data_IF_009264315767
#
_entry.id   IF_009264315767
#
_cell.length_a   1.000
_cell.length_b   1.000
_cell.length_c   1.000
_cell.angle_alpha   90.00
_cell.angle_beta   90.00
_cell.angle_gamma   90.00
#
_symmetry.space_group_name_H-M   'P 1'
#
loop_
_entity.id
_entity.type
_entity.pdbx_description
1 polymer ?
#
# COMPACT_ATOMS: atom_id res chain seq x y z
N UNK A 1 -3.86 25.86 21.52
CA UNK A 1 -4.33 25.39 21.50
C UNK A 1 -3.88 24.31 21.22
N UNK A 2 -2.69 24.23 20.05
CA UNK A 2 -1.83 23.55 18.95
C UNK A 2 -0.96 23.05 20.17
N UNK A 3 0.03 23.82 21.29
CA UNK A 3 0.85 23.47 21.96
C UNK A 3 0.66 22.81 22.62
N UNK A 4 -0.76 22.58 23.25
CA UNK A 4 -1.62 21.58 24.72
C UNK A 4 -2.14 20.47 23.73
N UNK A 5 -2.20 20.48 22.35
CA UNK A 5 -2.72 18.81 21.62
C UNK A 5 -1.52 18.23 21.16
N UNK A 6 -0.51 19.05 20.65
CA UNK A 6 0.99 18.33 19.71
C UNK A 6 2.33 18.50 20.60
N UNK A 7 2.40 19.70 21.57
CA UNK A 7 3.86 19.69 22.29
C UNK A 7 5.13 19.90 21.39
N UNK A 8 4.69 21.06 20.66
CA UNK A 8 5.56 21.45 19.51
C UNK A 8 6.95 21.87 19.75
N UNK A 9 6.67 22.86 21.28
CA UNK A 9 8.12 23.02 22.12
C UNK A 9 8.70 21.81 22.44
N UNK A 10 8.28 20.77 23.63
CA UNK A 10 8.96 19.52 23.08
C UNK A 10 9.85 19.23 22.25
N UNK A 11 8.56 18.95 21.38
CA UNK A 11 9.62 18.29 20.09
C UNK A 11 10.18 19.55 19.09
N UNK A 12 10.49 20.18 19.35
CA UNK A 12 11.81 21.11 18.99
C UNK A 12 10.99 21.64 17.43
N UNK A 13 9.80 22.15 17.43
CA UNK A 13 9.44 22.07 15.70
C UNK A 13 8.35 23.55 16.46
N UNK A 14 8.15 23.76 15.05
CA UNK A 14 7.06 25.35 14.88
C UNK A 14 6.07 25.34 13.92
N UNK A 15 5.04 25.75 14.48
CA UNK A 15 3.62 26.22 13.51
C UNK A 15 3.92 26.05 11.82
N UNK A 16 4.56 26.89 11.86
CA UNK A 16 5.37 26.97 10.67
C UNK A 16 5.97 25.60 9.73
N UNK A 17 6.83 25.28 10.47
CA UNK A 17 7.84 23.95 9.74
C UNK A 17 6.63 22.86 9.69
N UNK A 18 5.54 22.20 10.71
CA UNK A 18 4.77 21.69 10.76
C UNK A 18 3.82 21.39 9.43
N UNK A 19 3.65 22.67 9.22
CA UNK A 19 2.67 22.92 8.23
C UNK A 19 3.19 22.61 6.54
N UNK A 20 4.69 23.21 6.61
CA UNK A 20 5.12 22.77 5.86
C UNK A 20 5.86 21.71 4.96
N UNK A 21 5.94 20.91 6.23
CA UNK A 21 6.31 19.70 6.61
C UNK A 21 5.33 18.56 5.82
N UNK A 22 3.93 19.42 6.32
CA UNK A 22 2.64 18.67 5.88
C UNK A 22 2.14 18.26 4.42
N UNK A 23 2.71 20.13 3.85
CA UNK A 23 2.27 20.03 2.84
C UNK A 23 3.62 19.06 1.75
N UNK A 24 4.72 19.19 2.45
CA UNK A 24 5.73 18.26 1.61
C UNK A 24 5.17 17.09 1.44
N UNK A 25 4.55 16.24 2.77
CA UNK A 25 4.15 14.83 3.07
C UNK A 25 3.20 14.46 1.95
N UNK A 26 1.63 15.84 1.95
CA UNK A 26 0.99 15.65 1.08
C UNK A 26 1.49 15.48 -0.54
N UNK A 27 2.58 16.27 -1.11
CA UNK A 27 3.03 16.39 -2.56
C UNK A 27 3.50 14.93 -2.44
N UNK A 28 4.13 14.51 -1.92
CA UNK A 28 4.49 13.43 -2.63
C UNK A 28 4.26 12.10 -2.46
N UNK A 29 2.63 11.96 -1.83
CA UNK A 29 1.97 10.91 -1.41
C UNK A 29 0.24 10.94 -2.25
N UNK A 30 -0.53 12.54 -2.95
CA UNK A 30 -1.37 12.75 -3.40
C UNK A 30 -1.75 12.54 -5.04
N UNK A 31 -0.88 11.60 -5.54
CA UNK A 31 -0.96 10.92 -6.39
C UNK A 31 -1.50 9.35 -6.24
N UNK A 32 -2.44 8.98 -4.77
CA UNK A 32 -3.35 8.61 -4.71
C UNK A 32 -3.99 8.44 -4.73
N UNK A 33 -4.80 9.86 -5.22
CA UNK A 33 -6.07 10.18 -5.47
C UNK A 33 -6.71 9.59 -6.66
N UNK A 34 -5.65 9.46 -7.77
CA UNK A 34 -5.51 9.10 -9.01
C UNK A 34 -5.52 7.65 -9.26
N UNK A 35 -4.43 6.82 -8.33
CA UNK A 35 -3.76 5.72 -8.85
C UNK A 35 -4.66 4.69 -7.61
N UNK A 36 -5.09 5.04 -6.84
CA UNK A 36 -6.49 3.93 -6.12
C UNK A 36 -7.75 4.18 -6.84
N UNK A 37 -8.56 4.78 -7.07
CA UNK A 37 -9.89 4.77 -8.10
C UNK A 37 -9.17 3.88 -9.53
N UNK A 38 -7.86 3.85 -10.06
CA UNK A 38 -7.64 3.42 -11.32
C UNK A 38 -7.80 2.53 -10.98
N UNK A 39 -6.79 1.74 -9.56
CA UNK A 39 -6.32 0.21 -9.87
C UNK A 39 -8.02 -0.21 -9.16
N UNK A 40 -8.98 0.45 -8.36
CA UNK A 40 -10.23 -0.23 -7.87
C UNK A 40 -11.44 -0.14 -8.89
N UNK A 41 -11.13 0.87 -9.93
CA UNK A 41 -11.96 0.61 -11.16
C UNK A 41 -11.72 -0.05 -11.84
N UNK A 42 -10.06 -1.13 -11.85
CA UNK A 42 -10.27 -2.32 -12.95
C UNK A 42 -11.06 -3.42 -12.46
N UNK A 43 -11.29 -2.54 -11.12
CA UNK A 43 -12.12 -4.24 -10.50
C UNK A 43 -13.31 -3.84 -10.58
N UNK A 44 -14.04 -2.81 -11.21
CA UNK A 44 -15.57 -2.95 -11.29
C UNK A 44 -15.68 -2.05 -10.20
N UNK A 45 -15.12 -1.21 -9.86
CA UNK A 45 -15.67 -0.20 -9.12
C UNK A 45 -16.14 0.72 -9.19
N UNK A 46 -16.79 2.06 -8.86
CA UNK A 46 -17.23 2.75 -9.52
C UNK A 46 -16.00 4.37 -8.94
N UNK A 47 -15.30 4.67 -9.93
CA UNK A 47 -14.49 5.51 -9.75
C UNK A 47 -14.76 6.71 -9.06
N UNK A 48 -15.24 7.33 -9.33
CA UNK A 48 -15.73 8.54 -8.48
C UNK A 48 -16.00 8.31 -7.22
N UNK A 49 -16.51 7.14 -7.10
CA UNK A 49 -16.78 6.89 -5.21
C UNK A 49 -15.77 6.41 -4.42
N UNK A 50 -14.75 5.66 -5.41
CA UNK A 50 -13.72 5.54 -4.67
C UNK A 50 -12.54 6.30 -4.95
N UNK A 51 -12.91 7.72 -5.62
CA UNK A 51 -11.88 8.80 -5.70
C UNK A 51 -12.61 9.23 -4.18
N UNK A 52 -14.06 9.94 -3.73
CA UNK A 52 -14.24 10.43 -2.77
C UNK A 52 -13.65 9.57 -1.10
N UNK A 53 -13.91 8.22 -1.51
CA UNK A 53 -13.38 7.17 -0.43
C UNK A 53 -12.26 7.51 -0.18
N UNK A 54 -11.49 7.48 -0.61
CA UNK A 54 -9.68 7.98 -0.62
C UNK A 54 -9.54 8.82 -0.36
N UNK A 55 -10.58 10.01 -0.52
CA UNK A 55 -9.84 11.40 0.30
C UNK A 55 -10.57 11.63 1.46
N UNK A 56 -11.24 10.55 1.93
CA UNK A 56 -11.91 10.61 2.79
C UNK A 56 -11.15 9.82 4.26
N UNK A 57 -10.60 9.08 3.47
CA UNK A 57 -10.15 7.77 4.60
C UNK A 57 -9.00 8.27 4.78
N UNK A 58 -7.56 9.44 3.57
CA UNK A 58 -6.50 9.39 4.02
C UNK A 58 -6.95 10.67 5.07
N UNK A 59 -7.84 11.59 5.18
CA UNK A 59 -8.12 12.49 5.62
C UNK A 59 -8.56 12.34 7.07
N UNK A 60 -9.09 10.89 7.73
CA UNK A 60 -9.54 10.46 8.42
C UNK A 60 -8.55 10.00 9.11
N UNK A 61 -7.59 9.04 8.70
CA UNK A 61 -6.62 8.39 9.02
C UNK A 61 -5.26 9.13 9.48
N UNK A 62 -5.33 9.82 9.04
CA UNK A 62 -4.29 10.86 8.72
C UNK A 62 -4.30 11.90 9.92
N UNK A 63 -5.81 12.08 10.29
CA UNK A 63 -6.36 12.79 11.20
C UNK A 63 -6.50 12.21 12.80
N UNK A 64 -6.85 10.86 12.32
CA UNK A 64 -6.77 9.82 13.76
C UNK A 64 -5.07 9.60 13.74
N UNK A 65 -3.99 9.25 13.49
CA UNK A 65 -2.73 9.55 13.49
C UNK A 65 -2.04 10.68 14.21
N UNK A 66 -2.53 11.43 13.61
CA UNK A 66 -2.34 13.14 13.94
C UNK A 66 -2.54 13.62 15.56
N UNK A 67 -4.06 13.26 15.46
CA UNK A 67 -4.52 13.60 16.86
C UNK A 67 -4.35 12.60 17.82
N UNK A 68 -4.34 11.25 18.09
CA UNK A 68 -4.47 10.24 18.82
C UNK A 68 -2.92 10.29 19.04
N UNK A 69 -2.01 9.55 18.17
CA UNK A 69 -0.70 9.36 18.02
C UNK A 69 -0.12 10.52 18.42
N UNK A 70 -0.01 11.52 17.75
CA UNK A 70 0.84 12.40 17.57
C UNK A 70 1.91 12.06 17.07
N UNK A 71 1.81 11.79 16.19
CA UNK A 71 3.03 11.08 14.89
C UNK A 71 2.80 12.25 13.49
N UNK A 72 3.83 12.15 12.71
CA UNK A 72 4.24 12.77 11.38
C UNK A 72 3.98 11.95 10.12
N UNK A 73 3.24 11.37 10.52
CA UNK A 73 2.68 9.47 9.43
C UNK A 73 1.80 10.13 8.99
N UNK A 74 1.61 10.15 7.88
CA UNK A 74 0.30 10.39 6.58
C UNK A 74 -0.31 8.80 6.45
N UNK A 75 -1.79 8.69 6.32
CA UNK A 75 -2.26 7.52 6.26
C UNK A 75 -2.93 7.66 4.49
N UNK A 76 -3.37 6.32 4.03
CA UNK A 76 -3.86 6.26 3.24
C UNK A 76 -4.24 5.54 2.68
N UNK A 77 -4.95 4.62 1.01
CA UNK A 77 -5.07 3.11 0.58
C UNK A 77 -3.82 2.41 0.53
N UNK A 78 -3.11 1.50 0.84
CA UNK A 78 -1.97 0.98 0.63
C UNK A 78 -2.41 0.44 -1.11
N UNK A 79 -1.11 1.10 -1.69
CA UNK A 79 -1.17 0.70 -3.33
C UNK A 79 -0.89 -1.15 -3.53
N UNK A 80 -0.12 -1.46 -2.91
CA UNK A 80 0.25 -3.00 -2.51
C UNK A 80 -0.68 -3.93 -2.43
N UNK A 81 -1.85 -3.80 -1.60
CA UNK A 81 -2.97 -4.19 -1.29
C UNK A 81 -4.56 -4.20 -1.98
N UNK A 82 -4.41 -2.68 -2.57
CA UNK A 82 -4.93 -2.28 -3.95
C UNK A 82 -4.97 -3.79 -4.80
N UNK A 83 -3.96 -3.31 -5.23
CA UNK A 83 -3.12 -4.53 -6.34
C UNK A 83 -3.89 -5.75 -6.07
N UNK A 84 -3.44 -6.37 -4.27
CA UNK A 84 -4.07 -7.53 -3.91
C UNK A 84 -5.50 -7.56 -4.02
N UNK A 85 -6.09 -6.36 -3.87
CA UNK A 85 -7.81 -6.51 -3.96
C UNK A 85 -8.25 -6.37 -5.04
N UNK A 86 -7.76 -5.84 -6.37
CA UNK A 86 -8.07 -5.76 -7.65
C UNK A 86 -7.88 -6.73 -8.45
N UNK A 87 -6.57 -7.16 -8.61
CA UNK A 87 -5.96 -7.98 -9.37
C UNK A 87 -6.10 -9.64 -9.19
N UNK A 88 -5.90 -9.80 -7.81
CA UNK A 88 -5.53 -11.18 -7.27
C UNK A 88 -7.30 -11.57 -6.87
N UNK A 89 -7.73 -10.91 -5.91
CA UNK A 89 -8.72 -11.06 -5.14
C UNK A 89 -10.07 -11.27 -6.20
N UNK A 90 -10.26 -9.91 -7.12
CA UNK A 90 -11.21 -9.33 -7.93
C UNK A 90 -11.28 -10.15 -9.18
N UNK A 91 -10.14 -10.15 -10.05
CA UNK A 91 -10.37 -10.35 -11.56
C UNK A 91 -9.43 -11.86 -11.31
N UNK A 92 -8.44 -12.33 -10.74
CA UNK A 92 -8.07 -13.74 -10.82
C UNK A 92 -9.26 -14.65 -9.84
N UNK A 93 -9.35 -14.38 -8.74
CA UNK A 93 -10.11 -15.07 -7.88
C UNK A 93 -11.41 -15.46 -8.67
N UNK A 94 -12.27 -14.22 -9.10
CA UNK A 94 -13.43 -14.13 -9.08
C UNK A 94 -14.44 -13.52 -7.96
N UNK A 95 -13.81 -13.17 -7.27
CA UNK A 95 -14.85 -12.77 -6.01
C UNK A 95 -15.53 -11.05 -6.62
N UNK A 96 -16.64 -10.77 -6.25
CA UNK A 96 -16.84 -9.64 -6.25
C UNK A 96 -16.41 -8.32 -5.42
N UNK A 97 -16.32 -7.34 -6.00
CA UNK A 97 -15.22 -6.57 -5.18
C UNK A 97 -16.05 -6.12 -3.77
N UNK A 98 -17.91 -6.19 -3.50
CA UNK A 98 -18.31 -6.62 -2.31
C UNK A 98 -17.89 -7.53 -1.28
N UNK A 99 -17.70 -8.57 -1.92
CA UNK A 99 -16.78 -9.44 -0.96
C UNK A 99 -15.30 -9.20 -0.52
N UNK A 100 -14.70 -8.69 -1.46
CA UNK A 100 -13.45 -8.57 -0.80
C UNK A 100 -13.29 -6.70 -0.23
N UNK A 101 -13.84 -6.17 -0.41
CA UNK A 101 -14.22 -5.22 0.83
C UNK A 101 -14.97 -6.15 2.21
N UNK A 102 -15.71 -7.02 2.46
CA UNK A 102 -16.06 -7.22 3.49
C UNK A 102 -14.72 -8.55 3.98
N UNK A 103 -13.78 -8.43 3.23
CA UNK A 103 -12.77 -9.19 3.35
C UNK A 103 -11.47 -8.15 4.42
N UNK A 104 -11.88 -7.07 3.59
CA UNK A 104 -10.81 -5.90 4.14
C UNK A 104 -11.68 -6.09 5.54
N UNK A 105 -13.20 -5.74 5.25
CA UNK A 105 -13.35 -5.00 6.83
C UNK A 105 -13.24 -5.80 7.86
N UNK A 106 -13.45 -7.46 7.44
CA UNK A 106 -13.10 -8.21 8.66
C UNK A 106 -11.18 -8.30 9.25
N UNK A 107 -10.58 -8.27 7.96
CA UNK A 107 -9.05 -8.31 8.31
C UNK A 107 -8.94 -6.77 9.24
N UNK A 108 -9.41 -5.81 8.93
CA UNK A 108 -9.51 -4.60 9.82
C UNK A 108 -9.82 -4.85 11.57
N UNK A 109 -11.13 -5.65 11.52
CA UNK A 109 -12.18 -6.36 12.30
C UNK A 109 -11.08 -6.75 13.81
N UNK A 110 -10.07 -8.21 12.95
CA UNK A 110 -9.12 -8.72 13.60
C UNK A 110 -7.88 -7.75 14.10
N UNK A 111 -7.71 -6.94 12.83
CA UNK A 111 -6.41 -6.35 13.75
C UNK A 111 -6.77 -5.42 14.54
N UNK A 112 -7.91 -4.81 14.90
CA UNK A 112 -8.44 -4.19 16.49
C UNK A 112 -8.07 -4.98 17.25
N UNK A 113 -8.56 -6.19 17.10
CA UNK A 113 -8.73 -6.90 18.43
C UNK A 113 -7.46 -7.07 18.90
N UNK A 114 -6.45 -7.97 17.67
CA UNK A 114 -5.09 -8.13 18.04
C UNK A 114 -4.38 -6.79 18.69
N UNK A 115 -4.93 -5.76 17.87
CA UNK A 115 -3.86 -4.82 18.48
C UNK A 115 -4.53 -4.31 19.99
N UNK A 116 -5.72 -4.77 20.15
CA UNK A 116 -5.67 -3.87 21.92
C UNK A 116 -5.66 -4.92 22.50
N UNK A 117 -5.48 -6.32 22.13
CA UNK A 117 -4.63 -7.52 23.23
C UNK A 117 -3.42 -7.48 23.11
N UNK A 118 -2.81 -6.23 22.51
CA UNK A 118 -1.24 -5.93 22.29
C UNK A 118 -0.16 -7.21 21.48
N UNK A 119 -1.05 -8.13 20.75
CA UNK A 119 -0.55 -9.20 20.20
C UNK A 119 0.51 -9.10 19.01
N UNK A 120 0.04 -8.07 18.87
CA UNK A 120 0.70 -7.58 17.54
C UNK A 120 2.06 -7.88 17.29
N UNK A 121 2.56 -7.01 18.23
CA UNK A 121 4.05 -6.99 18.59
C UNK A 121 4.86 -8.98 18.51
N UNK A 122 4.45 -9.36 19.30
CA UNK A 122 4.62 -10.76 19.36
C UNK A 122 4.46 -11.56 18.09
N UNK A 123 3.21 -11.14 17.27
CA UNK A 123 3.61 -11.82 15.73
C UNK A 123 4.49 -10.76 14.94
N UNK A 124 4.66 -9.69 14.78
CA UNK A 124 5.75 -9.40 14.62
C UNK A 124 7.35 -9.95 14.85
N UNK A 125 7.65 -9.66 16.17
CA UNK A 125 8.69 -10.45 16.43
C UNK A 125 8.76 -11.77 15.95
N UNK A 126 7.86 -12.71 15.95
CA UNK A 126 7.79 -14.26 15.07
C UNK A 126 8.24 -14.20 14.17
N UNK A 127 8.33 -13.38 13.17
CA UNK A 127 8.62 -13.60 11.74
C UNK A 127 9.78 -13.01 11.33
N UNK A 128 10.54 -14.00 10.32
CA UNK A 128 11.98 -13.63 10.25
C UNK A 128 11.96 -12.08 9.24
N UNK A 129 13.01 -11.59 9.78
CA UNK A 129 13.58 -10.49 8.70
C UNK A 129 13.52 -10.86 7.14
N UNK A 130 14.09 -11.58 6.68
CA UNK A 130 14.34 -12.33 5.98
C UNK A 130 12.50 -12.68 5.10
N UNK A 131 12.02 -12.69 5.72
CA UNK A 131 10.68 -13.33 4.66
C UNK A 131 9.53 -12.17 4.98
N UNK A 132 10.19 -11.29 5.99
CA UNK A 132 9.48 -9.93 5.98
C UNK A 132 9.59 -8.55 4.59
N UNK A 133 11.49 -8.66 4.78
CA UNK A 133 12.01 -7.79 3.73
C UNK A 133 11.21 -8.19 2.20
N UNK A 134 11.65 -9.96 2.65
CA UNK A 134 10.63 -10.91 0.77
C UNK A 134 9.15 -10.91 0.75
N UNK A 135 8.66 -10.15 1.42
CA UNK A 135 6.94 -9.83 1.20
C UNK A 135 7.30 -8.28 0.70
N UNK A 136 7.54 -7.28 1.06
CA UNK A 136 7.99 -6.24 0.66
C UNK A 136 8.26 -6.17 -0.71
N UNK A 137 9.33 -6.48 -1.19
CA UNK A 137 9.71 -7.38 -2.30
C UNK A 137 8.94 -7.70 -3.34
N UNK A 138 8.42 -9.21 -2.77
CA UNK A 138 7.29 -9.67 -3.80
C UNK A 138 6.08 -8.56 -4.11
N UNK A 139 5.70 -7.88 -3.10
CA UNK A 139 4.84 -7.05 -3.21
C UNK A 139 4.92 -5.56 -4.81
N UNK A 140 6.25 -5.42 -4.41
CA UNK A 140 7.21 -4.50 -5.26
C UNK A 140 7.14 -5.12 -6.79
N UNK A 141 7.53 -6.55 -6.75
CA UNK A 141 7.34 -6.93 -7.76
C UNK A 141 6.07 -7.20 -8.41
N UNK A 142 5.04 -7.33 -7.84
CA UNK A 142 3.97 -7.28 -8.48
C UNK A 142 3.01 -6.40 -8.97
N UNK A 143 3.60 -4.99 -8.54
CA UNK A 143 3.20 -3.70 -8.29
C UNK A 143 3.91 -3.36 -10.02
N UNK A 144 5.56 -3.93 -10.20
CA UNK A 144 6.06 -3.67 -11.26
C UNK A 144 5.29 -4.23 -12.62
N UNK A 145 4.80 -5.65 -12.23
CA UNK A 145 3.92 -6.28 -13.45
C UNK A 145 3.01 -5.73 -14.00
N UNK A 146 2.25 -5.16 -12.84
CA UNK A 146 0.80 -5.21 -13.38
C UNK A 146 0.98 -3.15 -13.53
N UNK A 147 2.08 -2.62 -13.85
CA UNK A 147 2.45 -1.27 -13.91
C UNK A 147 3.03 -1.53 -14.97
N UNK A 148 3.80 -2.47 -15.65
CA UNK A 148 4.22 -3.07 -16.86
C UNK A 148 3.05 -3.13 -18.00
N UNK A 149 2.38 -3.99 -17.74
CA UNK A 149 1.23 -4.30 -18.25
C UNK A 149 -0.26 -3.29 -18.61
N UNK A 150 -0.08 -2.28 -17.46
CA UNK A 150 -1.05 -1.28 -17.47
C UNK A 150 -0.69 -0.12 -18.87
N UNK A 151 0.46 0.00 -18.53
CA UNK A 151 1.13 0.95 -19.46
C UNK A 151 1.37 0.42 -21.20
N UNK A 152 0.83 -0.78 -21.12
CA UNK A 152 1.18 -1.31 -22.66
C UNK A 152 2.60 -1.94 -22.89
N UNK A 153 3.51 -2.16 -21.73
CA UNK A 153 4.81 -2.26 -22.14
C UNK A 153 4.91 -3.76 -22.38
N UNK A 154 4.77 -4.44 -21.41
CA UNK A 154 4.02 -5.79 -21.21
C UNK A 154 3.27 -6.26 -21.97
N UNK A 155 2.78 -7.29 -22.65
CA UNK A 155 1.78 -8.08 -23.24
C UNK A 155 1.62 -9.51 -22.69
N UNK A 156 0.31 -9.91 -23.02
CA UNK A 156 0.27 -11.33 -22.99
C UNK A 156 0.73 -12.53 -23.98
N UNK A 157 1.45 -13.36 -24.14
CA UNK A 157 1.40 -13.98 -24.77
C UNK A 157 1.95 -15.60 -24.50
N UNK A 158 1.25 -16.84 -25.79
CA UNK A 158 0.89 -17.43 -25.54
C UNK A 158 2.06 -18.54 -25.49
N UNK A 159 2.92 -19.03 -26.03
CA UNK A 159 4.53 -19.32 -25.47
C UNK A 159 4.97 -18.81 -24.83
N UNK A 160 5.18 -17.59 -24.41
CA UNK A 160 6.58 -17.00 -23.17
C UNK A 160 5.62 -16.69 -22.11
N UNK A 161 4.38 -16.58 -21.91
CA UNK A 161 3.60 -16.14 -20.62
C UNK A 161 3.34 -14.53 -21.45
N UNK A 162 4.61 -13.88 -21.10
CA UNK A 162 4.47 -12.27 -21.33
C UNK A 162 5.55 -11.82 -22.52
N UNK A 163 5.79 -10.73 -23.38
CA UNK A 163 6.21 -10.12 -24.19
C UNK A 163 5.95 -8.74 -24.08
N UNK A 164 7.26 -8.32 -24.75
CA UNK A 164 7.02 -6.80 -25.64
C UNK A 164 6.12 -6.72 -26.27
N UNK A 165 5.09 -5.42 -25.78
CA UNK A 165 4.11 -4.69 -26.37
C UNK A 165 4.76 -3.89 -27.39
N UNK A 166 4.07 -3.19 -27.96
CA UNK A 166 4.10 -2.30 -29.45
C UNK A 166 4.57 -0.95 -28.33
N UNK A 167 6.29 -0.30 -28.92
CA UNK A 167 6.71 0.62 -28.38
C UNK A 167 6.39 1.89 -29.11
N UNK A 168 5.93 1.54 -30.27
CA UNK A 168 5.28 2.82 -30.97
C UNK A 168 4.17 3.89 -30.52
N UNK A 169 3.29 3.05 -30.10
CA UNK A 169 2.00 4.00 -29.13
C UNK A 169 2.45 4.82 -28.85
N UNK A 170 1.54 5.88 -28.54
CA UNK A 170 1.42 6.76 -28.03
C UNK A 170 1.76 6.77 -26.54
N UNK A 171 0.49 5.66 -26.11
CA UNK A 171 0.41 5.23 -24.08
C UNK A 171 2.04 4.78 -23.89
N UNK A 172 2.49 3.66 -24.90
CA UNK A 172 3.81 3.46 -24.31
C UNK A 172 5.15 4.54 -24.01
N UNK A 173 5.02 5.02 -25.35
CA UNK A 173 6.06 6.35 -24.94
C UNK A 173 5.76 7.41 -24.38
N UNK A 174 4.58 7.81 -23.39
CA UNK A 174 4.11 8.70 -22.71
C UNK A 174 4.68 8.18 -21.71
N UNK A 175 4.05 6.67 -21.13
CA UNK A 175 4.32 5.97 -20.02
C UNK A 175 5.90 5.82 -19.27
N UNK A 176 6.79 6.02 -20.51
CA UNK A 176 8.14 5.93 -20.51
C UNK A 176 8.64 7.16 -20.76
N UNK A 177 8.12 8.18 -20.55
CA UNK A 177 8.86 9.01 -20.44
C UNK A 177 8.29 9.92 -19.41
N UNK A 178 7.26 9.86 -18.59
CA UNK A 178 6.46 10.04 -17.53
C UNK A 178 7.32 9.39 -16.44
N UNK A 179 8.06 7.73 -16.84
CA UNK A 179 9.05 7.57 -15.67
C UNK A 179 10.08 7.96 -15.85
N UNK A 180 10.63 8.45 -16.52
CA UNK A 180 11.68 9.32 -16.83
C UNK A 180 11.64 10.56 -15.78
N UNK A 181 10.70 11.56 -16.47
CA UNK A 181 10.90 12.40 -15.55
C UNK A 181 10.26 12.49 -14.10
N UNK A 182 9.93 10.55 -14.03
CA UNK A 182 9.31 11.17 -12.09
C UNK A 182 11.02 10.81 -11.98
N UNK A 183 11.77 9.59 -12.20
CA UNK A 183 13.51 9.97 -11.69
C UNK A 183 13.97 10.90 -11.64
N UNK A 184 13.98 11.71 -12.70
CA UNK A 184 14.44 13.08 -12.92
C UNK A 184 14.03 14.16 -11.87
N UNK A 185 12.93 14.40 -11.98
CA UNK A 185 12.50 15.09 -10.68
C UNK A 185 12.83 14.61 -9.09
N UNK A 186 12.47 13.30 -8.51
CA UNK A 186 13.17 12.82 -7.54
C UNK A 186 14.54 12.57 -7.08
N UNK A 187 15.42 12.68 -8.38
CA UNK A 187 16.90 12.87 -8.09
C UNK A 187 17.37 14.25 -7.86
N UNK A 188 16.59 15.13 -8.43
CA UNK A 188 16.12 16.58 -8.43
C UNK A 188 16.04 16.76 -6.84
N UNK A 189 15.65 15.70 -6.27
CA UNK A 189 14.66 16.02 -4.69
C UNK A 189 13.11 17.68 -4.93
N UNK A 190 12.64 17.23 -6.05
CA UNK A 190 11.42 18.63 -6.45
C UNK A 190 10.17 17.38 -5.13
N UNK A 191 9.68 17.87 -4.52
CA UNK A 191 8.66 17.32 -3.54
C UNK A 191 7.40 17.30 -4.93
N UNK A 192 6.71 15.99 -4.71
CA UNK A 192 5.66 15.73 -5.30
C UNK A 192 6.42 15.21 -6.93
N UNK A 193 7.57 14.70 -7.19
CA UNK A 193 7.87 14.32 -8.28
C UNK A 193 6.72 13.01 -9.27
N UNK A 194 6.30 12.35 -8.10
CA UNK A 194 5.35 11.38 -8.91
C UNK A 194 4.21 11.63 -9.54
N UNK A 195 3.31 13.04 -8.75
CA UNK A 195 2.58 14.03 -8.93
C UNK A 195 2.44 14.59 -10.62
N UNK A 196 3.75 15.46 -10.43
CA UNK A 196 3.92 16.58 -11.33
C UNK A 196 4.01 15.25 -12.37
N UNK A 197 4.87 13.76 -12.87
CA UNK A 197 4.81 12.88 -13.37
C UNK A 197 3.73 12.94 -14.19
N UNK A 198 2.34 12.64 -13.16
CA UNK A 198 0.92 11.62 -13.65
C UNK A 198 0.40 12.87 -14.40
N UNK A 199 0.44 14.37 -13.75
CA UNK A 199 0.11 15.47 -14.47
C UNK A 199 0.78 15.77 -15.81
N UNK A 200 1.94 15.47 -15.89
CA UNK A 200 2.70 15.86 -17.27
C UNK A 200 2.17 14.58 -18.04
N UNK A 201 1.81 13.46 -17.83
CA UNK A 201 1.78 12.51 -19.00
C UNK A 201 0.28 12.74 -19.14
N UNK A 202 -1.17 13.32 -18.44
CA UNK A 202 -2.07 13.06 -18.49
C UNK A 202 -2.20 14.54 -19.49
N UNK A 203 -1.70 15.84 -19.15
CA UNK A 203 -1.47 17.15 -20.12
C UNK A 203 -1.24 16.30 -21.09
N UNK A 204 -0.11 16.11 -21.23
CA UNK A 204 0.41 15.34 -22.97
C UNK A 204 -0.82 14.62 -23.89
N UNK A 205 -1.28 13.95 -22.65
CA UNK A 205 -2.25 12.88 -23.33
C UNK A 205 -3.44 13.75 -24.41
N UNK A 206 -3.81 15.10 -24.01
CA UNK A 206 -4.66 15.88 -25.02
C UNK A 206 -4.12 15.84 -26.18
N UNK A 207 -2.46 16.00 -26.69
CA UNK A 207 -2.43 16.33 -27.62
C UNK A 207 -2.24 15.01 -28.61
N UNK A 208 -2.60 13.74 -27.76
CA UNK A 208 -2.87 12.52 -28.99
C UNK A 208 -4.24 12.05 -28.90
N UNK A 209 -5.08 12.62 -28.27
CA UNK A 209 -6.64 12.19 -28.70
C UNK A 209 -7.29 11.36 -27.48
N UNK A 210 -8.71 11.07 -26.87
CA UNK A 210 -8.70 11.08 -26.31
C UNK A 210 -9.31 10.96 -25.03
N UNK A 211 -9.17 12.08 -24.57
CA UNK A 211 -9.28 12.78 -23.39
C UNK A 211 -10.34 14.63 -23.60
N UNK A 212 -11.43 14.30 -22.66
CA UNK A 212 -12.04 15.73 -22.64
C UNK A 212 -12.03 15.92 -21.55
N UNK A 213 -11.59 17.39 -21.21
CA UNK A 213 -11.47 18.01 -20.23
C UNK A 213 -12.98 18.95 -19.48
N UNK A 214 -12.78 18.64 -18.59
CA UNK A 214 -14.75 18.60 -17.82
C UNK A 214 -14.66 19.75 -16.67
N UNK A 215 -13.23 20.36 -16.75
CA UNK A 215 -13.04 21.36 -15.22
C UNK A 215 -11.91 21.00 -13.99
N UNK A 216 -11.61 21.94 -13.81
CA UNK A 216 -11.07 21.71 -12.40
C UNK A 216 -11.70 21.56 -11.36
N UNK A 217 -12.55 21.95 -11.06
CA UNK A 217 -13.70 21.65 -9.50
C UNK A 217 -15.17 21.67 -10.12
N UNK A 218 -15.19 20.81 -9.15
CA UNK A 218 -16.95 20.51 -8.76
C UNK A 218 -17.42 20.40 -7.39
N UNK A 219 -18.66 19.90 -7.28
CA UNK A 219 -18.92 19.17 -5.49
C UNK A 219 -18.40 18.38 -5.86
N UNK A 220 -18.09 17.52 -4.87
CA UNK A 220 -18.03 16.36 -4.36
C UNK A 220 -18.90 15.05 -5.15
N UNK A 221 -18.49 14.35 -5.81
CA UNK A 221 -19.01 13.19 -6.50
C UNK A 221 -19.80 12.28 -5.08
N UNK A 222 -21.06 11.66 -5.48
CA UNK A 222 -21.42 10.56 -4.22
C UNK A 222 -20.58 9.40 -3.94
N UNK A 223 -20.26 9.07 -2.65
CA UNK A 223 -19.57 8.24 -2.26
C UNK A 223 -21.15 7.12 -1.98
N UNK A 224 -22.43 7.05 -1.74
CA UNK A 224 -23.15 6.26 -1.71
C UNK A 224 -23.24 5.27 -2.47
N UNK A 225 -22.39 4.66 -3.78
CA UNK A 225 -22.26 3.16 -4.88
C UNK A 225 -20.99 2.62 -4.18
N UNK A 226 -20.73 3.20 -3.20
CA UNK A 226 -19.21 1.92 -2.55
C UNK A 226 -19.82 1.84 -1.30
N UNK A 227 -20.76 3.14 -0.43
CA UNK A 227 -20.77 3.05 1.11
C UNK A 227 -21.30 2.04 1.72
N UNK A 228 -20.85 1.02 2.64
CA UNK A 228 -21.30 -0.02 3.40
C UNK A 228 -21.67 -1.04 2.18
N UNK A 229 -21.53 -1.27 1.29
CA UNK A 229 -21.00 -2.25 0.57
C UNK A 229 -20.34 -3.39 0.38
N UNK A 230 -20.71 -3.99 1.94
CA UNK A 230 -19.81 -5.03 2.03
C UNK A 230 -20.64 -6.62 2.08
N UNK A 231 -20.13 -7.35 1.36
CA UNK A 231 -20.64 -8.68 1.51
C UNK A 231 -19.26 -9.56 2.49
N UNK A 232 -19.79 -9.21 3.84
CA UNK A 232 -19.44 -10.43 4.58
C UNK A 232 -19.68 -11.58 5.15
N UNK A 233 -20.54 -12.44 4.36
CA UNK A 233 -20.63 -13.51 4.14
C UNK A 233 -20.19 -13.98 3.03
N UNK A 234 -20.04 -14.12 1.97
CA UNK A 234 -19.07 -14.59 1.47
C UNK A 234 -17.58 -14.33 1.31
N UNK A 235 -16.96 -13.71 2.31
CA UNK A 235 -15.83 -13.28 2.47
C UNK A 235 -15.34 -14.36 3.64
N UNK A 236 -16.43 -14.25 4.95
CA UNK A 236 -16.25 -15.40 5.90
C UNK A 236 -16.31 -17.02 4.89
N UNK A 237 -16.85 -17.23 4.33
CA UNK A 237 -17.93 -17.98 3.99
C UNK A 237 -16.26 -19.11 2.74
N UNK A 238 -16.42 -18.49 1.71
CA UNK A 238 -15.50 -18.61 0.68
C UNK A 238 -13.73 -18.03 0.91
N UNK A 239 -13.95 -16.60 1.41
CA UNK A 239 -12.87 -15.87 1.37
C UNK A 239 -11.64 -16.08 2.14
N UNK A 240 -12.20 -16.75 3.77
CA UNK A 240 -11.30 -16.40 4.93
C UNK A 240 -10.07 -16.78 4.93
N UNK A 241 -9.54 -18.12 4.43
CA UNK A 241 -8.26 -18.57 4.31
C UNK A 241 -7.64 -17.84 3.17
N UNK A 242 -7.99 -17.69 2.05
CA UNK A 242 -7.45 -17.27 0.79
C UNK A 242 -7.17 -15.98 0.71
N UNK A 243 -8.36 -14.92 1.60
CA UNK A 243 -8.66 -13.65 1.08
C UNK A 243 -8.17 -13.06 2.52
N UNK A 244 -9.16 -12.80 3.68
CA UNK A 244 -8.89 -12.47 5.02
C UNK A 244 -7.73 -12.76 5.61
N UNK A 245 -6.96 -13.69 5.72
CA UNK A 245 -5.88 -14.06 6.48
C UNK A 245 -4.89 -13.44 6.02
N UNK A 246 -4.84 -13.35 4.19
CA UNK A 246 -3.84 -12.85 2.97
C UNK A 246 -3.98 -11.08 3.66
N UNK A 247 -5.12 -10.28 3.13
CA UNK A 247 -5.02 -9.28 3.79
C UNK A 247 -4.47 -9.35 5.29
N UNK A 248 -4.82 -9.59 6.48
CA UNK A 248 -4.36 -9.20 7.54
C UNK A 248 -3.30 -9.57 7.42
N UNK A 249 -2.05 -10.49 7.05
CA UNK A 249 -0.58 -10.70 7.00
C UNK A 249 0.02 -9.81 6.09
N UNK A 250 -0.28 -9.60 4.89
CA UNK A 250 0.03 -8.27 4.04
C UNK A 250 -0.03 -7.18 5.20
N UNK A 251 -1.23 -6.56 5.97
CA UNK A 251 -1.03 -5.20 6.24
C UNK A 251 -0.51 -5.35 7.42
N UNK A 252 -0.24 -6.66 8.49
CA UNK A 252 0.64 -6.73 9.56
C UNK A 252 2.45 -6.37 9.17
N UNK A 253 2.85 -6.97 8.63
CA UNK A 253 4.14 -6.63 7.71
C UNK A 253 4.09 -5.01 7.17
N UNK A 254 3.39 -4.77 6.34
CA UNK A 254 3.58 -3.47 5.39
C UNK A 254 3.19 -2.06 6.57
N UNK A 255 2.42 -2.13 7.42
CA UNK A 255 2.02 -1.05 8.45
C UNK A 255 3.05 -0.80 9.78
N UNK A 256 3.51 -2.01 10.05
CA UNK A 256 4.29 -1.92 11.07
C UNK A 256 5.85 -1.51 10.32
N UNK A 257 6.27 -2.00 9.09
CA UNK A 257 7.23 -1.88 8.46
C UNK A 257 7.51 -0.62 8.35
N UNK A 258 6.54 -0.03 7.62
CA UNK A 258 6.54 1.71 7.21
C UNK A 258 6.40 2.40 8.76
N UNK A 259 5.85 2.24 9.94
CA UNK A 259 5.31 2.86 10.87
C UNK A 259 7.36 2.80 11.46
N UNK A 260 7.59 1.78 11.53
CA UNK A 260 9.01 1.72 12.11
C UNK A 260 10.35 2.48 11.78
N UNK A 261 10.00 2.05 9.84
CA UNK A 261 11.12 3.00 9.19
C UNK A 261 10.81 4.74 9.26
N UNK A 262 9.43 5.11 9.29
CA UNK A 262 9.50 6.34 9.18
C UNK A 262 9.67 7.22 10.40
N UNK A 263 9.44 6.40 11.92
CA UNK A 263 9.45 6.64 12.94
C UNK A 263 10.81 6.68 13.46
N UNK A 264 11.57 5.53 12.74
CA UNK A 264 13.22 6.32 12.80
C UNK A 264 14.01 7.18 11.99
N UNK A 265 13.86 7.18 11.10
CA UNK A 265 13.91 8.49 10.04
C UNK A 265 13.54 9.86 11.01
N UNK A 266 12.43 9.65 11.73
CA UNK A 266 12.31 11.24 12.63
C UNK A 266 12.36 10.56 13.52
N UNK A 267 13.39 10.65 14.46
CA UNK A 267 14.32 10.21 15.70
C UNK A 267 13.22 10.01 16.48
N UNK A 268 11.98 9.37 16.45
CA UNK A 268 10.92 9.14 17.44
C UNK A 268 11.17 7.58 18.11
N UNK A 269 12.10 6.79 17.82
CA UNK A 269 13.06 5.86 18.51
C UNK A 269 13.67 6.38 19.42
N UNK A 270 13.14 6.14 21.02
CA UNK A 270 14.29 6.07 22.01
C UNK A 270 14.21 4.51 22.31
N UNK A 271 15.79 3.81 23.16
CA UNK A 271 16.54 2.87 22.54
C UNK A 271 15.67 1.67 22.19
N UNK A 272 15.61 1.49 20.62
CA UNK A 272 15.00 0.40 20.23
C UNK A 272 13.25 0.26 20.64
N UNK A 273 12.69 1.08 20.95
CA UNK A 273 11.57 1.57 20.86
C UNK A 273 10.41 2.58 20.64
N UNK A 274 9.43 2.33 20.14
CA UNK A 274 8.70 3.59 19.48
C UNK A 274 7.80 3.70 20.79
N UNK A 275 8.16 5.09 21.33
CA UNK A 275 7.05 5.45 22.75
C UNK A 275 5.54 4.88 22.52
N UNK A 276 4.69 5.54 21.58
CA UNK A 276 3.22 5.25 21.18
C UNK A 276 3.18 4.79 20.22
N UNK A 277 3.54 3.44 20.15
CA UNK A 277 3.83 1.81 19.13
C UNK A 277 2.04 1.98 19.17
N UNK A 278 1.53 1.79 20.46
CA UNK A 278 0.19 0.67 20.40
C UNK A 278 -0.85 2.10 19.93
N UNK A 279 -0.75 3.40 19.79
CA UNK A 279 -1.47 4.12 20.20
C UNK A 279 -1.44 4.46 18.25
N UNK A 280 -0.12 4.72 17.25
CA UNK A 280 -0.23 4.52 15.50
C UNK A 280 -0.69 3.06 15.43
N UNK A 281 -0.57 1.89 16.04
CA UNK A 281 -1.28 0.56 15.84
C UNK A 281 -2.59 0.79 15.65
N UNK A 282 -3.14 1.39 16.57
CA UNK A 282 -4.62 1.63 16.56
C UNK A 282 -5.11 2.68 15.80
N UNK A 283 -4.75 3.74 15.21
CA UNK A 283 -5.07 4.47 14.63
C UNK A 283 -4.74 3.69 12.88
N UNK A 284 -4.09 2.87 12.83
CA UNK A 284 -3.58 1.71 11.60
C UNK A 284 -5.27 1.07 11.34
N UNK A 285 -5.21 0.03 12.32
CA UNK A 285 -6.08 -0.62 12.14
C UNK A 285 -7.57 0.26 12.42
N UNK A 286 -8.10 1.51 13.17
CA UNK A 286 -9.27 2.49 12.53
C UNK A 286 -9.37 2.66 11.23
N UNK A 287 -8.24 2.86 10.95
CA UNK A 287 -8.29 3.63 9.18
C UNK A 287 -8.69 2.52 8.28
N UNK A 288 -7.89 1.17 8.43
CA UNK A 288 -8.23 -0.27 7.78
C UNK A 288 -10.03 -0.57 8.00
N UNK A 289 -10.50 -0.63 9.08
CA UNK A 289 -11.72 -0.53 9.67
C UNK A 289 -12.92 0.53 9.13
N UNK A 290 -12.20 1.67 9.26
CA UNK A 290 -12.87 2.84 8.44
C UNK A 290 -13.14 2.63 6.65
N UNK A 291 -11.99 2.48 6.55
CA UNK A 291 -11.43 2.54 4.83
C UNK A 291 -12.63 1.44 3.90
N UNK A 292 -12.84 0.36 4.77
CA UNK A 292 -13.65 -0.75 3.87
C UNK A 292 -15.03 -0.41 4.44
N UNK A 293 -15.74 -0.02 5.63
CA UNK A 293 -16.84 1.19 5.13
C UNK A 293 -17.29 2.00 4.12
N UNK A 294 -16.51 3.02 3.95
CA UNK A 294 -16.15 4.12 2.79
C UNK A 294 -16.07 3.31 1.58
N UNK A 295 -15.59 2.31 1.49
CA UNK A 295 -16.10 1.49 -0.15
C UNK A 295 -14.16 2.02 -0.75
N UNK A 296 -13.16 1.48 0.07
CA UNK A 296 -11.86 1.52 -0.52
C UNK A 296 -11.40 0.50 -0.29
N UNK A 297 -10.25 -0.49 -0.08
CA UNK A 297 -9.01 -1.39 -0.07
C UNK A 297 -8.56 -0.77 1.13
N UNK A 298 -7.47 -1.61 2.03
CA UNK A 298 -6.85 -1.88 3.20
C UNK A 298 -6.08 -0.32 3.30
N UNK A 299 -6.56 0.73 4.20
CA UNK A 299 -5.81 1.88 4.42
C UNK A 299 -4.24 1.47 5.66
N UNK A 300 -3.25 2.17 5.21
CA UNK A 300 -1.92 2.18 5.84
C UNK A 300 -1.01 2.96 6.06
N UNK A 301 -0.13 3.03 6.69
CA UNK A 301 0.88 4.39 7.01
C UNK A 301 1.93 4.33 5.58
N UNK A 302 2.05 5.62 5.38
CA UNK A 302 2.72 6.40 3.87
C UNK A 302 4.08 6.25 4.25
N UNK A 303 5.08 5.98 3.68
CA UNK A 303 6.62 6.07 3.61
C UNK A 303 6.66 7.20 3.03
N UNK A 304 6.04 8.11 1.98
CA UNK A 304 6.13 9.14 1.94
C UNK A 304 5.94 10.29 2.45
N UNK A 305 5.58 10.10 3.81
CA UNK A 305 5.69 10.35 5.08
C UNK A 305 7.10 11.10 5.88
N UNK A 306 8.04 10.42 5.22
CA UNK A 306 9.84 10.69 5.05
C UNK A 306 9.68 11.78 4.56
N UNK A 307 9.38 12.34 4.19
CA UNK A 307 9.59 13.84 3.25
C UNK A 307 9.04 14.81 3.77
N UNK A 308 8.08 14.74 4.86
CA UNK A 308 7.61 16.12 5.37
C UNK A 308 8.51 15.58 6.83
N UNK A 309 9.07 14.50 7.03
CA UNK A 309 10.05 14.52 8.21
C UNK A 309 11.42 14.83 8.30
N UNK A 310 11.78 14.90 6.91
CA UNK A 310 12.85 15.43 6.28
C UNK A 310 12.63 17.11 6.00
N UNK A 311 11.16 17.82 6.13
CA UNK A 311 11.08 19.12 6.20
C UNK A 311 10.89 19.95 7.67
N UNK A 312 11.09 18.86 8.43
CA UNK A 312 11.22 19.14 9.54
C UNK A 312 10.14 18.96 10.77
N UNK A 313 8.93 18.06 9.70
CA UNK A 313 7.62 17.71 10.99
C UNK A 313 8.15 16.69 11.77
N UNK A 314 7.60 16.98 13.48
CA UNK A 314 8.00 15.68 14.42
C UNK A 314 6.74 15.39 15.11
N UNK A 315 5.61 16.19 14.60
CA UNK A 315 4.22 16.17 15.34
C UNK A 315 2.81 15.46 14.46
N UNK A 316 2.01 15.01 15.25
CA UNK A 316 0.85 15.42 14.65
C UNK A 316 -0.04 16.12 13.89
N UNK A 317 0.70 17.36 14.10
CA UNK A 317 0.46 18.56 13.30
C UNK A 317 0.95 18.89 11.79
N UNK A 318 1.87 18.05 11.73
CA UNK A 318 2.20 17.93 9.89
C UNK A 318 0.71 16.46 9.62
N UNK A 319 0.69 15.64 10.03
CA UNK A 319 -0.53 14.53 9.80
C UNK A 319 -1.95 15.10 9.44
N UNK A 320 -1.85 16.23 10.53
CA UNK A 320 -3.41 17.03 10.33
C UNK A 320 -3.69 17.57 9.36
N UNK A 321 -2.03 18.58 8.84
CA UNK A 321 -1.98 19.28 7.50
C UNK A 321 -2.49 18.42 6.49
N UNK A 322 -2.45 17.41 6.47
CA UNK A 322 -2.08 16.40 5.11
C UNK A 322 -3.86 15.98 4.95
N UNK A 323 -4.25 15.83 6.10
CA UNK A 323 -5.97 15.44 6.34
C UNK A 323 -6.74 16.35 5.68
N UNK A 324 -6.41 17.85 5.87
CA UNK A 324 -6.84 18.93 6.05
C UNK A 324 -6.72 19.02 4.05
N UNK A 325 -5.82 19.04 3.73
CA UNK A 325 -5.33 19.21 2.24
C UNK A 325 -5.95 18.03 1.28
N UNK A 326 -6.43 16.64 1.59
CA UNK A 326 -6.90 15.51 1.39
C UNK A 326 -8.66 16.12 1.34
N UNK A 327 -9.30 16.15 2.07
CA UNK A 327 -10.53 17.01 2.20
C UNK A 327 -10.61 18.23 1.37
N UNK A 328 -9.52 19.22 0.93
CA UNK A 328 -9.46 19.94 -0.45
C UNK A 328 -10.07 19.49 -1.64
N UNK A 329 -8.96 18.07 -1.63
CA UNK A 329 -9.45 17.58 -2.72
C UNK A 329 -10.51 16.80 -3.24
N UNK A 330 -10.92 16.88 -2.56
CA UNK A 330 -12.74 16.29 -2.86
C UNK A 330 -13.74 17.26 -3.70
N UNK A 331 -12.85 18.60 -3.89
CA UNK A 331 -13.23 19.50 -5.33
C UNK A 331 -12.74 18.88 -6.01
N UNK A 332 -11.84 18.52 -6.22
CA UNK A 332 -11.10 18.53 -7.27
C UNK A 332 -11.20 16.85 -8.58
N UNK A 333 -12.37 16.57 -7.92
CA UNK A 333 -12.73 15.62 -8.68
C UNK A 333 -12.82 15.29 -9.95
N UNK A 334 -12.97 15.88 -10.90
CA UNK A 334 -12.84 16.08 -12.25
C UNK A 334 -11.75 15.53 -13.00
N UNK A 335 -10.70 16.20 -12.19
CA UNK A 335 -9.10 15.78 -12.24
C UNK A 335 -9.04 13.73 -12.34
N UNK A 336 -9.55 13.28 -11.44
CA UNK A 336 -9.49 11.96 -11.45
C UNK A 336 -10.31 11.07 -12.65
N UNK A 337 -11.24 11.93 -13.15
CA UNK A 337 -11.76 11.03 -14.16
C UNK A 337 -10.92 11.14 -15.75
N UNK A 338 -9.66 12.49 -15.92
CA UNK A 338 -9.23 12.38 -17.24
C UNK A 338 -7.76 11.99 -16.96
N UNK A 339 -7.46 11.64 -15.98
CA UNK A 339 -6.21 10.68 -16.17
C UNK A 339 -6.06 9.58 -16.25
N UNK A 340 -5.28 8.99 -17.67
CA UNK A 340 -5.33 7.87 -17.92
C UNK A 340 -4.70 6.66 -17.20
N UNK A 341 -5.33 5.32 -17.69
CA UNK A 341 -4.10 4.47 -16.76
C UNK A 341 -2.77 4.95 -17.20
N UNK A 342 -2.26 4.97 -18.32
CA UNK A 342 -1.08 4.68 -18.67
C UNK A 342 0.02 5.68 -18.44
N UNK A 343 -0.94 6.85 -17.66
CA UNK A 343 -0.44 8.33 -16.49
C UNK A 343 -0.22 7.80 -15.15
N UNK A 344 -0.82 6.59 -14.84
CA UNK A 344 -0.50 6.17 -12.99
C UNK A 344 0.35 4.88 -13.29
N UNK A 345 0.93 4.89 -14.43
CA UNK A 345 1.70 3.55 -14.31
C UNK A 345 3.01 3.56 -13.97
N UNK A 346 3.52 4.76 -14.71
CA UNK A 346 5.01 5.29 -14.40
C UNK A 346 5.25 5.50 -12.55
N UNK A 347 4.09 5.87 -12.45
CA UNK A 347 4.16 6.46 -10.83
C UNK A 347 3.84 4.90 -9.98
N UNK A 348 3.08 3.92 -10.46
CA UNK A 348 3.21 1.97 -9.53
C UNK A 348 4.37 1.63 -10.19
N UNK A 349 5.00 1.86 -11.08
CA UNK A 349 6.17 1.87 -11.35
C UNK A 349 7.56 2.03 -10.80
N UNK A 350 7.44 3.35 -10.76
CA UNK A 350 8.47 4.02 -9.33
C UNK A 350 8.33 3.31 -8.08
N UNK A 351 6.90 3.11 -7.57
CA UNK A 351 6.77 2.65 -6.38
C UNK A 351 7.50 1.42 -6.35
N UNK A 352 7.05 0.30 -7.19
CA UNK A 352 7.86 -1.00 -7.11
C UNK A 352 9.40 -0.98 -7.41
N UNK A 353 10.04 -0.13 -8.08
CA UNK A 353 11.24 -0.02 -7.68
C UNK A 353 12.07 0.77 -6.48
N UNK A 354 11.28 1.61 -5.58
CA UNK A 354 11.32 1.75 -4.35
C UNK A 354 11.53 0.66 -3.56
N UNK A 355 10.08 -0.32 -3.37
CA UNK A 355 9.99 -1.35 -2.71
C UNK A 355 11.07 -2.40 -2.67
N UNK A 356 11.69 -2.28 -4.10
CA UNK A 356 12.95 -3.34 -3.73
C UNK A 356 14.12 -3.24 -3.43
N UNK A 357 14.19 -2.25 -3.08
CA UNK A 357 15.80 -1.21 -1.57
C UNK A 357 15.48 -2.44 -0.31
N UNK A 358 14.16 -3.08 0.12
CA UNK A 358 14.47 -4.48 0.95
C UNK A 358 15.15 -5.23 0.61
N UNK A 359 15.39 -5.72 -0.81
CA UNK A 359 16.71 -6.77 -1.08
C UNK A 359 18.03 -6.44 -0.34
N UNK A 360 18.52 -5.43 -0.17
CA UNK A 360 19.57 -5.29 0.46
C UNK A 360 19.68 -5.43 1.89
N UNK A 361 18.61 -5.73 2.64
CA UNK A 361 18.20 -6.28 4.40
C UNK A 361 18.77 -7.39 4.04
N UNK A 362 18.49 -8.54 3.16
CA UNK A 362 18.37 -9.86 3.01
C UNK A 362 19.85 -10.55 3.17
N UNK A 363 19.97 -11.56 3.95
CA UNK A 363 21.26 -11.95 3.98
C UNK A 363 21.77 -12.96 3.20
N UNK A 364 22.20 -12.75 2.03
CA UNK A 364 22.51 -13.26 0.82
C UNK A 364 23.24 -14.86 1.14
N UNK A 365 24.22 -14.79 2.12
CA UNK A 365 25.35 -15.60 2.49
C UNK A 365 25.01 -16.80 3.30
N UNK A 366 23.33 -17.06 3.81
CA UNK A 366 22.64 -17.97 4.60
C UNK A 366 21.73 -18.30 3.44
N UNK A 367 21.30 -19.03 3.42
CA UNK A 367 20.98 -20.02 2.27
C UNK A 367 19.58 -20.41 2.81
N UNK A 368 19.27 -20.82 3.83
CA UNK A 368 17.90 -21.13 4.64
C UNK A 368 17.33 -19.65 4.48
N UNK A 369 18.38 -18.55 4.51
CA UNK A 369 17.08 -17.42 4.76
C UNK A 369 16.82 -16.74 3.29
N UNK A 370 18.00 -17.02 2.53
CA UNK A 370 18.04 -15.76 0.96
C UNK A 370 17.13 -17.46 0.06
N UNK A 371 16.94 -18.43 0.27
CA UNK A 371 16.15 -19.14 -0.67
C UNK A 371 14.80 -18.69 -0.47
N UNK A 372 14.53 -19.08 1.03
CA UNK A 372 12.75 -19.07 0.49
C UNK A 372 12.55 -17.19 0.61
N UNK A 373 13.53 -16.26 1.21
CA UNK A 373 12.84 -14.53 0.38
C UNK A 373 12.60 -14.83 -0.94
N UNK A 374 13.98 -15.25 -1.87
CA UNK A 374 14.10 -15.65 -3.30
C UNK A 374 12.02 -15.93 -3.75
N UNK A 375 12.16 -17.00 -2.74
CA UNK A 375 11.06 -17.59 -3.52
C UNK A 375 9.92 -16.98 -3.36
N UNK A 376 9.72 -16.57 -2.08
CA UNK A 376 8.63 -15.26 -1.81
C UNK A 376 8.47 -14.11 -2.63
N UNK A 377 9.57 -13.71 -2.62
CA UNK A 377 9.48 -12.53 -3.67
C UNK A 377 8.78 -12.61 -5.64
N UNK A 378 9.69 -13.54 -5.66
CA UNK A 378 9.41 -14.98 -7.62
C UNK A 378 8.07 -14.79 -7.36
N UNK A 379 7.90 -15.95 -6.52
CA UNK A 379 6.82 -16.53 -6.72
C UNK A 379 4.96 -15.24 -6.94
N UNK A 380 5.24 -14.40 -5.75
CA UNK A 380 4.09 -12.84 -5.85
C UNK A 380 3.89 -12.86 -7.69
N UNK A 381 4.47 -12.26 -8.30
CA UNK A 381 4.38 -12.10 -9.75
C UNK A 381 4.02 -13.40 -10.80
N UNK A 382 4.81 -13.95 -10.26
CA UNK A 382 4.74 -15.24 -11.50
C UNK A 382 3.61 -16.20 -11.46
N UNK A 383 2.71 -16.20 -10.11
CA UNK A 383 1.52 -16.64 -9.46
C UNK A 383 0.50 -15.96 -9.91
N UNK A 384 0.40 -14.58 -10.12
CA UNK A 384 -0.07 -13.31 -9.70
C UNK A 384 -0.82 -13.28 -8.56
N UNK A 385 -0.70 -14.01 -7.28
CA UNK A 385 -0.73 -13.83 -6.30
C UNK A 385 -0.07 -13.73 -5.52
N UNK A 386 0.05 -12.74 -4.44
CA UNK A 386 0.63 -12.08 -3.20
C UNK A 386 0.68 -13.32 -1.86
N UNK A 387 -1.10 -14.08 -2.03
CA UNK A 387 -1.39 -15.03 -1.29
C UNK A 387 -0.15 -16.38 -1.41
N UNK A 388 0.08 -17.11 -2.63
CA UNK A 388 1.18 -17.48 -3.39
C UNK A 388 2.34 -17.59 -2.98
N UNK A 389 2.57 -16.41 -2.91
CA UNK A 389 4.13 -15.96 -2.33
C UNK A 389 4.10 -15.96 -1.16
N UNK A 390 3.70 -15.26 -0.27
CA UNK A 390 3.49 -15.96 1.04
C UNK A 390 3.39 -17.97 1.69
N UNK A 391 2.87 -18.18 0.45
CA UNK A 391 2.59 -19.80 1.28
C UNK A 391 3.76 -20.43 0.92
N UNK A 392 4.46 -20.06 -0.53
CA UNK A 392 5.58 -20.88 -0.83
C UNK A 392 6.66 -20.51 0.33
N UNK A 393 6.50 -19.46 0.15
CA UNK A 393 7.95 -18.74 1.52
C UNK A 393 7.77 -19.16 2.74
N UNK A 394 6.87 -19.02 3.12
CA UNK A 394 6.62 -19.78 4.64
C UNK A 394 6.99 -21.43 4.69
N UNK A 395 6.31 -21.86 3.65
CA UNK A 395 6.69 -23.50 3.81
C UNK A 395 7.82 -24.02 3.59
N UNK A 396 8.59 -22.85 2.71
CA UNK A 396 10.01 -23.20 2.23
C UNK A 396 10.80 -22.61 3.16
N UNK A 397 10.91 -21.66 3.71
CA UNK A 397 11.20 -21.62 5.19
C UNK A 397 11.17 -22.63 6.01
N UNK A 398 10.31 -22.89 6.40
CA UNK A 398 9.71 -24.41 7.40
C UNK A 398 10.79 -25.04 7.30
N UNK A 399 10.67 -25.79 5.83
CA UNK A 399 11.11 -27.03 5.12
C UNK A 399 12.69 -26.72 5.12
N UNK A 400 13.23 -25.33 4.76
CA UNK A 400 14.68 -25.34 4.78
C UNK A 400 15.08 -25.47 6.37
N UNK A 401 14.82 -24.67 7.27
CA UNK A 401 15.12 -25.05 9.03
C UNK A 401 14.79 -26.68 9.33
N UNK A 402 13.78 -27.01 8.88
CA UNK A 402 13.63 -28.26 9.59
C UNK A 402 14.99 -29.49 8.64
N UNK A 403 15.01 -28.85 7.38
CA UNK A 403 15.92 -30.30 6.69
C UNK A 403 17.43 -29.93 6.89
N UNK A 404 17.84 -28.62 7.78
CA UNK A 404 19.32 -28.39 8.16
C UNK A 404 19.26 -28.50 9.50
N UNK A 405 18.01 -28.86 10.57
CA UNK A 405 18.73 -29.35 11.99
C UNK A 405 18.32 -27.68 12.17
N UNK A 406 17.88 -26.89 11.82
CA UNK A 406 18.10 -25.33 12.62
C UNK A 406 16.53 -25.27 13.25
N UNK A 407 15.42 -25.97 13.41
CA UNK A 407 14.00 -25.83 13.81
C UNK A 407 14.41 -24.72 14.97
N UNK A 408 15.45 -24.92 15.55
CA UNK A 408 14.85 -23.91 16.95
C UNK A 408 15.27 -22.09 16.39
N UNK A 409 16.03 -22.08 15.42
CA UNK A 409 15.86 -20.92 14.81
C UNK A 409 14.65 -20.29 14.31
N UNK A 410 13.69 -21.12 13.76
CA UNK A 410 12.16 -20.53 13.55
C UNK A 410 11.22 -20.61 14.46
N UNK A 411 10.61 -19.08 14.85
CA UNK A 411 10.22 -19.01 15.38
C UNK A 411 8.72 -20.00 15.66
N UNK A 412 8.04 -20.21 16.37
CA UNK A 412 6.79 -21.01 16.25
C UNK A 412 5.16 -20.59 15.34
N UNK A 413 5.22 -19.21 15.48
CA UNK A 413 4.69 -18.66 14.51
C UNK A 413 4.81 -18.89 12.90
N UNK A 414 6.02 -19.15 12.92
CA UNK A 414 6.67 -19.53 11.15
C UNK A 414 5.94 -20.96 10.72
N UNK A 415 6.32 -21.58 11.83
CA UNK A 415 5.28 -23.13 11.57
C UNK A 415 3.79 -23.18 11.61
N UNK A 416 3.39 -22.44 12.43
CA UNK A 416 1.63 -22.62 12.20
C UNK A 416 1.11 -21.56 11.13
N UNK A 417 1.78 -20.78 10.73
CA UNK A 417 1.63 -20.01 9.47
C UNK A 417 1.64 -21.42 8.20
N UNK A 418 3.16 -21.51 8.17
CA UNK A 418 3.68 -22.90 7.08
C UNK A 418 1.99 -23.94 7.02
N UNK A 419 1.88 -24.13 8.49
CA UNK A 419 0.86 -25.19 8.57
C UNK A 419 -0.51 -24.98 8.00
N UNK A 420 -0.54 -23.84 8.59
CA UNK A 420 -2.08 -23.24 7.86
C UNK A 420 -2.25 -23.00 5.67
N UNK A 421 -0.77 -22.94 5.60
CA UNK A 421 -0.72 -22.68 4.16
C UNK A 421 -0.66 -23.90 3.37
N UNK A 422 -0.42 -25.17 4.16
CA UNK A 422 0.13 -26.56 3.55
C UNK A 422 -1.83 -27.50 3.58
N UNK A 423 -2.18 -26.62 5.04
CA UNK A 423 -3.47 -27.16 4.61
C UNK A 423 -4.19 -26.52 3.90
N UNK A 424 -4.07 -25.63 3.87
CA UNK A 424 -4.74 -24.64 2.58
C UNK A 424 -4.95 -25.51 1.01
N UNK A 425 -3.34 -25.92 0.78
CA UNK A 425 -3.09 -26.35 -0.60
C UNK A 425 -3.35 -27.58 -0.76
N UNK A 426 -3.75 -28.11 0.39
CA UNK A 426 -4.19 -30.23 0.70
C UNK A 426 -5.58 -29.88 0.04
N UNK A 427 -6.69 -29.08 1.27
CA UNK A 427 -7.57 -29.14 1.27
C UNK A 427 -8.49 -28.54 0.47
N UNK A 428 -8.11 -26.91 0.42
CA UNK A 428 -9.09 -26.39 -0.13
C UNK A 428 -8.69 -26.17 -1.94
N UNK A 429 -7.56 -26.96 -2.39
CA UNK A 429 -6.74 -26.59 -3.89
C UNK A 429 -6.26 -25.09 -3.83
N UNK A 430 -5.39 -25.26 -5.22
CA UNK A 430 -4.24 -24.31 -5.65
C UNK A 430 -4.90 -23.18 -5.82
N UNK A 431 -6.55 -22.86 -6.11
CA UNK A 431 -6.92 -21.84 -6.82
C UNK A 431 -7.29 -20.74 -5.84
#
# INVERSE_FOLDING_TARGET
>A
MTERLFKLQEHGTTVRTELIAGLTTFLTMAYIIFVNPSILGDAGMPKDAVFVATCLIAALGSAIMGLYANYPIAMAPGMGLNAYFAYAVVLHMGFTWQAALGAVFISGCLFLVVTLFGLRGLIIQGIPQSLRSAITVGIGLFLGLIALKSAGIVVGDKATLVTLGDLHSAPVILAVLGFIAIVALDKARVPGAILIGIVGVTIASFFFGGNEFHGLFSAPPSIAPTFLQLDIHTALTKGFLNVVLVFFLVELFDATGTLMGVAKRAGLLVPGKMERLNKSLLADSSAIFAGSLLGTSSTTAYVESAAGVQAGGRTGMTALTVAVLFLACLFVAPLAGVVPAYATAPALFFVACLMLRELAELDWNDSTEAVPAAVTALMMPFTYSIANGLAFGFITYAAAKLFTGRVREAHPMVWIIAGVFLFKFFYIGGH
#
